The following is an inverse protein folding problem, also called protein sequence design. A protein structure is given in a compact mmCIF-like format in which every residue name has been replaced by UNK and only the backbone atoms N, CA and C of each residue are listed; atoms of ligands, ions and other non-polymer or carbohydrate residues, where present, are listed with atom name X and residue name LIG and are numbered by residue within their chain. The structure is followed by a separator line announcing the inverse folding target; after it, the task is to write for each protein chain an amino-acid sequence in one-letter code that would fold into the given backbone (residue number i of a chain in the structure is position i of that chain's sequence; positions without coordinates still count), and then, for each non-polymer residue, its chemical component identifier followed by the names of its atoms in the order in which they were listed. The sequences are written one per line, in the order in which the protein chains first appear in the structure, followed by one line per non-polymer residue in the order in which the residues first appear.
data_IF_528423910840
#
_entry.id   IF_528423910840
#
_cell.length_a   1.000
_cell.length_b   1.000
_cell.length_c   1.000
_cell.angle_alpha   90.00
_cell.angle_beta   90.00
_cell.angle_gamma   90.00
#
_symmetry.space_group_name_H-M   'P 1'
#
loop_
_entity.id
_entity.type
_entity.pdbx_description
1 polymer ?
#
# COMPACT_ATOMS: atom_id res chain seq x y z
N UNK A 1 10.59 -24.79 17.66
CA UNK A 1 10.43 -23.61 17.87
C UNK A 1 10.06 -22.65 16.71
N UNK A 2 8.94 -21.87 17.18
CA UNK A 2 8.64 -20.31 16.08
C UNK A 2 9.52 -19.49 16.37
N UNK A 3 9.22 -18.58 15.25
CA UNK A 3 9.88 -17.63 14.67
C UNK A 3 8.97 -16.77 14.26
N UNK A 4 8.68 -15.74 15.89
CA UNK A 4 7.62 -14.78 16.08
C UNK A 4 7.93 -13.19 15.03
N UNK A 5 7.22 -12.91 14.04
CA UNK A 5 7.92 -11.77 13.16
C UNK A 5 6.35 -10.37 13.62
N UNK A 6 6.41 -9.64 14.45
CA UNK A 6 6.30 -8.36 14.33
C UNK A 6 6.30 -7.04 13.24
N UNK A 7 5.22 -7.11 12.79
CA UNK A 7 5.14 -6.75 11.09
C UNK A 7 4.65 -5.35 12.16
N UNK A 8 5.35 -4.19 11.15
CA UNK A 8 5.35 -2.72 11.35
C UNK A 8 4.40 -2.38 10.39
N UNK A 9 3.82 -1.33 10.00
CA UNK A 9 3.11 -0.07 9.47
C UNK A 9 3.66 -0.33 7.60
N UNK A 10 5.05 0.29 7.85
CA UNK A 10 5.32 0.41 6.61
C UNK A 10 5.60 -1.51 5.92
N UNK A 11 5.63 -2.26 6.55
CA UNK A 11 5.30 -3.54 5.80
C UNK A 11 4.09 -4.05 5.31
N UNK A 12 3.10 -3.47 6.08
CA UNK A 12 1.89 -3.44 5.56
C UNK A 12 1.27 -2.69 4.53
N UNK A 13 1.44 -1.38 4.55
CA UNK A 13 2.05 -0.49 3.12
C UNK A 13 2.23 -0.94 1.84
N UNK A 14 3.67 -1.72 2.42
CA UNK A 14 3.98 -2.29 0.82
C UNK A 14 3.11 -3.08 0.42
N UNK A 15 3.18 -4.25 1.47
CA UNK A 15 2.35 -5.87 1.28
C UNK A 15 1.02 -5.24 0.81
N UNK A 16 0.02 -4.23 0.99
CA UNK A 16 -1.41 -3.45 0.32
C UNK A 16 -1.07 -3.04 -1.34
N UNK A 17 -0.01 -2.18 -1.29
CA UNK A 17 0.42 -1.38 -2.44
C UNK A 17 0.94 -1.73 -3.50
N UNK A 18 0.44 -2.49 -4.90
CA UNK A 18 1.43 -3.06 -5.35
C UNK A 18 2.13 -2.21 -6.70
N UNK A 19 2.16 -1.16 -6.16
CA UNK A 19 3.03 0.06 -7.01
C UNK A 19 4.50 0.27 -5.62
N UNK A 20 4.27 0.22 -4.70
CA UNK A 20 5.52 0.81 -3.49
C UNK A 20 6.72 -0.82 -3.42
N UNK A 21 7.83 0.00 -4.10
CA UNK A 21 8.96 -0.67 -4.07
C UNK A 21 9.77 -1.69 -3.46
N UNK A 22 9.22 -1.86 -2.24
CA UNK A 22 9.32 -3.21 -1.70
C UNK A 22 8.37 -4.05 -1.47
N UNK A 23 6.77 -4.12 -2.45
CA UNK A 23 5.79 -5.02 -2.68
C UNK A 23 6.30 -6.51 -2.61
N UNK A 24 7.09 -6.71 -3.74
CA UNK A 24 7.73 -8.15 -3.81
C UNK A 24 7.99 -8.59 -2.71
N UNK A 25 9.42 -7.77 -2.05
CA UNK A 25 9.92 -8.51 -0.92
C UNK A 25 8.52 -8.36 0.15
N UNK A 26 7.45 -7.62 0.46
CA UNK A 26 6.52 -7.58 1.51
C UNK A 26 5.73 -9.06 0.72
N UNK A 27 5.05 -9.41 0.15
CA UNK A 27 5.11 -10.42 -0.46
C UNK A 27 5.51 -11.93 -0.44
N UNK A 28 6.51 -11.40 -0.97
CA UNK A 28 7.61 -13.17 -0.49
C UNK A 28 7.63 -13.29 1.10
N UNK A 29 7.97 -11.93 2.02
CA UNK A 29 7.23 -12.31 3.42
C UNK A 29 6.26 -12.89 3.77
N UNK A 30 5.16 -12.59 3.36
CA UNK A 30 3.92 -13.20 3.53
C UNK A 30 3.85 -14.67 3.63
N UNK A 31 4.30 -14.76 1.86
CA UNK A 31 4.57 -16.31 1.10
C UNK A 31 5.32 -17.23 2.29
N UNK A 32 6.40 -16.81 2.40
CA UNK A 32 7.22 -17.52 3.86
C UNK A 32 6.46 -18.22 5.23
N UNK A 33 5.84 -16.85 5.46
CA UNK A 33 4.87 -17.13 6.69
C UNK A 33 3.84 -17.85 6.50
N UNK A 34 3.28 -18.08 5.30
CA UNK A 34 2.29 -18.68 4.87
C UNK A 34 2.49 -20.36 4.56
N UNK A 35 3.93 -20.31 4.18
CA UNK A 35 4.10 -21.67 3.63
C UNK A 35 5.94 -21.82 4.01
N UNK A 36 6.01 -21.97 5.10
CA UNK A 36 7.04 -22.51 5.65
C UNK A 36 8.17 -23.61 5.67
N UNK A 37 6.61 -24.71 4.26
CA UNK A 37 7.72 -25.49 4.22
C UNK A 37 9.07 -25.38 3.40
N UNK A 38 9.26 -24.98 2.30
CA UNK A 38 9.94 -24.33 1.33
C UNK A 38 11.74 -23.77 2.11
N UNK A 39 11.48 -22.70 3.39
CA UNK A 39 12.55 -22.38 4.36
C UNK A 39 12.58 -22.50 5.46
N UNK A 40 14.37 -23.02 5.21
CA UNK A 40 15.10 -23.63 6.06
C UNK A 40 16.32 -22.71 6.57
N UNK A 41 16.37 -22.91 8.40
CA UNK A 41 17.06 -21.60 8.89
C UNK A 41 18.40 -22.70 9.43
N UNK A 42 19.70 -22.70 8.73
CA UNK A 42 20.58 -24.02 9.60
C UNK A 42 20.35 -25.05 9.09
N UNK A 43 19.57 -25.76 7.90
CA UNK A 43 19.06 -27.05 7.16
C UNK A 43 17.62 -27.32 8.56
N UNK A 44 17.39 -26.39 8.71
CA UNK A 44 15.98 -27.02 9.76
C UNK A 44 14.69 -25.84 9.72
N UNK A 45 13.22 -26.87 8.61
CA UNK A 45 12.44 -26.01 8.80
C UNK A 45 11.99 -25.21 10.24
N UNK A 46 11.84 -24.34 10.20
CA UNK A 46 11.26 -23.45 11.23
C UNK A 46 9.77 -22.96 10.44
N UNK A 47 8.89 -22.81 11.36
CA UNK A 47 7.78 -22.15 11.75
C UNK A 47 7.23 -20.59 11.79
N UNK A 48 6.74 -20.00 10.94
CA UNK A 48 6.62 -18.33 11.27
C UNK A 48 5.43 -18.03 11.78
N UNK A 49 5.47 -17.15 12.49
CA UNK A 49 3.90 -16.53 12.86
C UNK A 49 4.02 -15.05 12.69
N UNK A 50 3.26 -14.49 11.79
CA UNK A 50 3.50 -12.95 11.56
C UNK A 50 1.98 -12.81 12.88
N UNK A 51 2.52 -11.09 13.41
CA UNK A 51 2.16 -10.69 14.19
C UNK A 51 1.20 -9.32 13.61
N UNK A 52 0.56 -8.82 14.29
CA UNK A 52 0.61 -7.26 14.05
C UNK A 52 -0.04 -6.70 15.71
N UNK A 53 0.41 -5.77 16.35
CA UNK A 53 0.11 -5.22 17.39
C UNK A 53 -1.05 -3.80 17.09
N UNK A 54 -1.85 -4.38 18.36
CA UNK A 54 -2.97 -3.00 17.90
C UNK A 54 -2.73 -1.14 17.62
N UNK A 55 -1.62 -1.13 18.35
CA UNK A 55 -1.17 0.26 18.50
C UNK A 55 -0.46 0.39 16.14
N UNK A 56 0.19 -0.49 15.94
CA UNK A 56 0.23 -0.80 14.49
C UNK A 56 -0.49 -0.75 13.42
N UNK A 57 -1.52 -1.43 13.92
CA UNK A 57 -3.42 -1.70 13.35
C UNK A 57 -3.90 0.17 13.07
N UNK A 58 -3.78 0.70 14.32
CA UNK A 58 -4.10 1.96 14.96
C UNK A 58 -3.21 2.55 13.62
N UNK A 59 -2.28 2.99 14.12
CA UNK A 59 -1.34 3.95 13.17
C UNK A 59 -1.83 3.35 11.18
N UNK A 60 -1.66 2.07 11.54
CA UNK A 60 -2.02 2.07 9.97
C UNK A 60 -3.29 2.69 9.52
N UNK A 61 -4.48 2.61 9.88
CA UNK A 61 -5.55 2.75 9.52
C UNK A 61 -5.66 4.26 9.77
N UNK A 62 -4.94 5.34 11.01
CA UNK A 62 -4.41 6.56 10.62
C UNK A 62 -4.14 6.85 9.74
N UNK A 63 -2.91 6.58 8.96
CA UNK A 63 -2.37 7.11 7.85
C UNK A 63 -2.57 6.44 6.87
N UNK A 64 -3.68 5.39 6.65
CA UNK A 64 -4.50 5.30 4.91
C UNK A 64 -5.62 6.51 5.22
N UNK A 65 -6.38 6.64 6.59
CA UNK A 65 -7.73 7.35 6.42
C UNK A 65 -6.81 9.12 5.96
N UNK A 66 -5.83 9.04 6.37
CA UNK A 66 -5.27 10.68 6.01
C UNK A 66 -5.04 10.86 5.35
N UNK A 67 -4.38 9.64 4.18
CA UNK A 67 -4.12 10.06 2.57
C UNK A 67 -5.54 9.68 2.18
N UNK A 68 -6.54 9.29 2.23
CA UNK A 68 -7.69 9.35 1.60
C UNK A 68 -8.24 10.71 1.95
N UNK A 69 -8.20 11.48 3.06
CA UNK A 69 -8.23 12.85 3.15
C UNK A 69 -8.12 13.36 2.19
N UNK A 70 -6.75 13.72 1.88
CA UNK A 70 -5.98 14.25 0.76
C UNK A 70 -6.22 14.05 -0.11
N UNK A 71 -6.34 13.01 -0.53
CA UNK A 71 -7.30 12.32 -2.00
C UNK A 71 -8.64 13.55 -2.22
N UNK A 72 -9.07 13.21 -1.52
CA UNK A 72 -10.41 13.76 -1.38
C UNK A 72 -10.54 15.38 -1.78
N UNK A 73 -9.43 15.83 -0.83
CA UNK A 73 -9.30 17.31 -1.24
C UNK A 73 -8.87 17.75 -2.25
N UNK A 74 -7.79 17.32 -2.69
CA UNK A 74 -7.26 17.47 -4.04
C UNK A 74 -7.89 17.34 -5.33
N UNK A 75 -9.29 16.19 -5.16
CA UNK A 75 -10.06 16.46 -6.14
C UNK A 75 -11.13 17.31 -6.15
N UNK A 76 -11.43 17.45 -4.49
CA UNK A 76 -12.39 18.42 -4.66
C UNK A 76 -12.06 20.17 -5.09
N UNK A 77 -10.34 20.37 -4.80
CA UNK A 77 -9.87 21.81 -5.25
C UNK A 77 -9.74 21.65 -6.29
N UNK A 78 -9.63 20.64 -6.97
CA UNK A 78 -9.45 20.41 -8.57
C UNK A 78 -10.61 20.96 -9.41
N UNK A 79 -11.80 20.18 -8.84
CA UNK A 79 -13.01 20.59 -8.98
C UNK A 79 -13.58 21.72 -8.92
N UNK A 80 -12.94 22.49 -7.34
CA UNK A 80 -13.68 24.22 -7.14
C UNK A 80 -12.86 24.56 -8.41
N UNK A 81 -11.29 24.73 -8.74
CA UNK A 81 -10.39 25.65 -9.50
C UNK A 81 -10.99 25.46 -10.67
N UNK A 82 -12.01 24.50 -11.62
CA UNK A 82 -12.03 24.34 -12.82
C UNK A 82 -13.42 24.44 -13.68
N UNK A 83 -13.89 25.95 -13.62
CA UNK A 83 -15.19 26.17 -14.49
C UNK A 83 -15.41 25.44 -15.67
N UNK A 84 -16.59 24.65 -15.32
CA UNK A 84 -17.50 23.94 -16.39
C UNK A 84 -16.46 22.93 -17.35
N UNK A 85 -15.89 22.26 -17.48
CA UNK A 85 -15.95 21.16 -18.67
C UNK A 85 -17.21 20.59 -19.05
N UNK A 86 -16.75 20.35 -20.90
CA UNK A 86 -17.70 19.40 -21.08
C UNK A 86 -17.38 18.14 -20.88
N UNK A 87 -18.51 17.20 -21.01
CA UNK A 87 -18.11 15.75 -20.75
C UNK A 87 -17.16 14.85 -21.28
N UNK A 88 -16.76 15.10 -22.10
CA UNK A 88 -15.50 14.73 -23.39
C UNK A 88 -14.00 15.46 -23.11
N UNK A 89 -14.30 16.30 -22.60
CA UNK A 89 -13.33 17.43 -21.58
C UNK A 89 -12.64 16.56 -20.56
N UNK A 90 -13.45 16.73 -19.98
CA UNK A 90 -13.69 15.34 -18.96
C UNK A 90 -12.84 13.72 -18.73
N UNK A 91 -13.56 13.31 -19.58
CA UNK A 91 -13.13 11.98 -19.57
C UNK A 91 -12.10 11.83 -20.74
N UNK A 92 -11.41 12.91 -21.41
CA UNK A 92 -9.91 13.35 -22.31
C UNK A 92 -9.23 13.16 -20.95
N UNK A 93 -9.50 13.75 -19.71
CA UNK A 93 -8.87 14.24 -18.49
C UNK A 93 -8.55 13.07 -17.87
N UNK A 94 -9.72 12.35 -17.24
CA UNK A 94 -9.57 11.37 -16.22
C UNK A 94 -8.58 10.14 -17.32
N UNK A 95 -9.21 10.07 -18.46
CA UNK A 95 -8.67 9.20 -19.24
C UNK A 95 -6.66 8.74 -19.15
N UNK A 96 -6.49 10.61 -19.32
CA UNK A 96 -5.23 10.99 -19.41
C UNK A 96 -4.87 10.47 -17.82
N UNK A 97 -5.47 10.51 -17.13
CA UNK A 97 -4.67 10.30 -15.36
C UNK A 97 -4.83 8.58 -15.14
N UNK A 98 -5.49 7.87 -15.84
CA UNK A 98 -5.57 6.75 -15.94
C UNK A 98 -4.83 6.59 -16.76
N UNK A 99 -4.34 7.08 -17.59
CA UNK A 99 -2.95 6.27 -18.71
C UNK A 99 -1.50 6.86 -18.15
N UNK A 100 -1.57 8.07 -17.77
CA UNK A 100 -0.64 8.37 -16.66
C UNK A 100 -0.47 7.33 -15.52
N UNK A 101 0.23 6.08 -15.77
CA UNK A 101 0.34 5.45 -14.59
C UNK A 101 1.54 6.31 -13.74
N UNK A 102 0.57 7.19 -12.93
CA UNK A 102 1.05 8.05 -11.73
C UNK A 102 1.29 6.96 -10.49
N UNK A 103 2.57 6.42 -10.36
CA UNK A 103 2.69 5.63 -9.24
C UNK A 103 2.45 6.81 -8.10
N UNK A 104 1.61 6.65 -7.04
CA UNK A 104 1.30 7.13 -6.03
C UNK A 104 2.40 7.63 -5.08
N UNK A 105 3.61 6.99 -5.91
CA UNK A 105 4.71 7.32 -5.19
C UNK A 105 5.00 8.71 -5.64
N UNK A 106 4.59 9.83 -6.60
CA UNK A 106 5.08 11.09 -7.06
C UNK A 106 4.11 11.75 -5.82
N UNK A 107 3.03 11.42 -5.64
CA UNK A 107 2.47 12.30 -4.30
C UNK A 107 2.88 12.47 -2.90
N UNK A 108 4.09 12.24 -2.67
CA UNK A 108 4.71 12.24 -1.63
C UNK A 108 6.27 13.10 -1.59
N UNK A 109 5.70 14.41 -1.89
CA UNK A 109 7.19 15.39 -1.39
C UNK A 109 6.24 16.40 -0.43
#
# INVERSE_FOLDING_TARGET
MHIQIFFDTCILFSYLNPIELFHPDAVQLINVINDSSKFTIKGKVKDFRGYILDIVEDEFFNILHHKMNQVLQDIHDFCRQTRSFTEEELTQRLTLLIRQEFPLANLIE
#
